data_IF_606673550416
#
_entry.id   IF_606673550416
#
_cell.length_a   1.000
_cell.length_b   1.000
_cell.length_c   1.000
_cell.angle_alpha   90.00
_cell.angle_beta   90.00
_cell.angle_gamma   90.00
#
_symmetry.space_group_name_H-M   'P 1'
#
loop_
_entity.id
_entity.type
_entity.pdbx_description
1 polymer ?
#
# COMPACT_ATOMS: atom_id res chain seq x y z
N UNK A 1 -26.80 -1.70 -16.26
CA UNK A 1 -26.00 -3.17 -15.18
C UNK A 1 -24.65 -2.73 -15.56
N UNK A 2 -24.21 -1.95 -16.38
CA UNK A 2 -22.74 -1.22 -16.71
C UNK A 2 -22.34 -0.49 -14.40
N UNK A 3 -23.11 0.44 -14.74
CA UNK A 3 -23.32 1.91 -13.98
C UNK A 3 -23.31 1.31 -12.66
N UNK A 4 -24.30 0.37 -12.19
CA UNK A 4 -23.96 -0.23 -10.70
C UNK A 4 -22.62 -0.85 -10.90
N UNK A 5 -22.13 -1.61 -12.08
CA UNK A 5 -21.07 -2.36 -11.11
C UNK A 5 -19.85 -1.08 -11.36
N UNK A 6 -19.91 -0.01 -11.69
CA UNK A 6 -19.03 1.00 -12.15
C UNK A 6 -18.74 1.78 -10.73
N UNK A 7 -20.09 1.96 -10.20
CA UNK A 7 -20.32 2.83 -9.46
C UNK A 7 -20.14 2.05 -7.72
N UNK A 8 -20.19 0.93 -7.90
CA UNK A 8 -19.76 -0.36 -6.92
C UNK A 8 -18.48 -0.42 -6.89
N UNK A 9 -17.66 -0.72 -8.08
CA UNK A 9 -16.45 -0.16 -8.03
C UNK A 9 -15.51 0.78 -7.44
N UNK A 10 -16.22 1.90 -8.00
CA UNK A 10 -15.69 3.37 -7.42
C UNK A 10 -15.92 3.60 -5.89
N UNK A 11 -17.01 2.64 -5.17
CA UNK A 11 -16.84 2.90 -3.64
C UNK A 11 -15.99 1.76 -3.77
N UNK A 12 -16.04 0.74 -3.51
CA UNK A 12 -15.42 -0.44 -3.17
C UNK A 12 -13.89 -0.09 -3.31
N UNK A 13 -13.32 -0.02 -4.53
CA UNK A 13 -11.95 0.84 -4.40
C UNK A 13 -11.44 2.04 -3.56
N UNK A 14 -11.77 2.50 -3.26
CA UNK A 14 -11.75 3.90 -2.57
C UNK A 14 -11.62 3.33 -0.76
N UNK A 15 -11.57 2.58 -0.42
CA UNK A 15 -11.25 2.05 1.12
C UNK A 15 -10.95 0.88 1.53
N UNK A 16 -10.16 0.91 2.47
CA UNK A 16 -9.68 -0.79 2.50
C UNK A 16 -10.70 -1.05 4.06
N UNK A 17 -10.78 -2.52 3.39
CA UNK A 17 -12.15 -3.34 5.10
C UNK A 17 -11.49 -3.16 6.03
N UNK A 18 -12.22 -3.04 7.40
CA UNK A 18 -11.68 -2.97 8.88
C UNK A 18 -11.07 -4.52 8.52
N UNK A 19 -11.57 -5.63 8.13
CA UNK A 19 -11.15 -7.12 8.43
C UNK A 19 -10.04 -6.87 7.73
N UNK A 20 -9.87 -6.63 6.65
CA UNK A 20 -9.01 -6.90 6.00
C UNK A 20 -7.17 -5.94 6.43
N UNK A 21 -7.41 -4.79 7.13
CA UNK A 21 -7.05 -4.05 7.99
C UNK A 21 -6.42 -4.92 9.55
N UNK A 22 -6.99 -5.26 9.74
CA UNK A 22 -6.93 -6.28 11.16
C UNK A 22 -6.39 -7.41 10.85
N UNK A 23 -6.63 -7.88 9.69
CA UNK A 23 -5.72 -9.13 9.37
C UNK A 23 -4.15 -8.72 8.80
N UNK A 24 -4.15 -7.71 8.24
CA UNK A 24 -2.95 -7.39 7.79
C UNK A 24 -2.10 -7.07 9.16
N UNK A 25 -2.53 -5.87 10.18
CA UNK A 25 -1.94 -6.44 11.12
C UNK A 25 -1.80 -7.29 12.26
N UNK A 26 -2.16 -7.97 12.30
CA UNK A 26 -2.09 -9.35 13.03
C UNK A 26 -1.20 -10.36 12.47
N UNK A 27 -1.20 -10.19 10.94
CA UNK A 27 -0.34 -10.71 10.09
C UNK A 27 1.46 -10.33 10.12
N UNK A 28 1.61 -8.83 10.39
CA UNK A 28 2.89 -7.99 10.63
C UNK A 28 3.11 -8.44 12.18
N UNK A 29 2.06 -8.11 13.18
CA UNK A 29 2.74 -8.21 14.38
C UNK A 29 3.13 -9.51 15.18
N UNK A 30 2.34 -10.54 14.05
CA UNK A 30 2.62 -11.79 14.51
C UNK A 30 4.07 -12.64 14.00
N UNK A 31 4.55 -11.95 12.81
CA UNK A 31 6.03 -12.15 11.96
C UNK A 31 7.13 -11.48 12.67
N UNK A 32 7.05 -10.42 12.96
CA UNK A 32 7.93 -9.15 13.92
C UNK A 32 7.76 -9.63 15.57
N UNK A 33 6.79 -10.91 16.04
CA UNK A 33 6.61 -10.91 17.54
C UNK A 33 6.27 -9.41 17.94
N UNK A 34 5.80 -8.64 17.69
CA UNK A 34 5.47 -7.67 18.48
C UNK A 34 3.37 -7.83 18.94
N UNK A 35 3.68 -6.63 20.09
CA UNK A 35 2.22 -6.75 20.34
C UNK A 35 1.42 -5.99 18.81
N UNK A 36 0.50 -6.20 18.88
CA UNK A 36 -0.47 -5.67 17.88
C UNK A 36 -0.95 -4.81 17.72
N UNK A 37 -1.51 -4.29 19.39
CA UNK A 37 -1.61 -2.59 20.05
C UNK A 37 -0.68 -1.27 19.56
N UNK A 38 0.80 -2.13 18.88
CA UNK A 38 2.02 -1.09 18.53
C UNK A 38 1.48 -0.88 17.38
N UNK A 39 0.66 -1.60 16.18
CA UNK A 39 0.09 -1.48 15.42
C UNK A 39 -1.33 -0.81 15.23
N UNK A 40 -2.18 -0.83 16.23
CA UNK A 40 -3.47 -0.13 16.67
C UNK A 40 -3.56 1.09 16.49
N UNK A 41 -2.29 1.71 17.21
CA UNK A 41 -2.37 3.37 16.90
C UNK A 41 -1.74 3.38 15.84
N UNK A 42 -1.73 3.00 14.93
CA UNK A 42 -1.14 3.42 13.48
C UNK A 42 -2.53 4.17 12.30
N UNK A 43 -3.20 5.34 12.49
CA UNK A 43 -4.16 5.32 11.04
C UNK A 43 -3.87 5.44 9.99
N UNK A 44 -5.09 5.10 8.73
CA UNK A 44 -4.60 3.90 7.51
C UNK A 44 -5.56 5.76 7.24
N UNK A 45 -5.17 5.83 5.84
CA UNK A 45 -5.91 7.38 5.07
C UNK A 45 -5.50 7.00 3.70
N UNK A 46 -6.72 7.43 3.30
CA UNK A 46 -6.77 6.97 1.80
C UNK A 46 -6.31 8.34 0.90
N UNK A 47 -5.59 8.43 0.68
CA UNK A 47 -5.44 9.95 -0.65
C UNK A 47 -4.36 9.58 -1.62
N UNK A 48 -4.33 10.57 -2.96
CA UNK A 48 -3.54 10.81 -3.96
C UNK A 48 -2.48 10.71 -3.58
N UNK A 49 -1.31 10.05 -3.26
CA UNK A 49 0.16 10.18 -3.54
C UNK A 49 0.78 10.76 -5.08
N UNK A 50 2.14 11.36 -4.70
CA UNK A 50 2.76 11.92 -5.91
C UNK A 50 3.48 10.49 -6.48
N UNK A 51 3.64 11.12 -8.15
CA UNK A 51 4.63 10.44 -8.97
C UNK A 51 5.78 11.22 -9.03
N UNK A 52 7.12 10.52 -9.02
CA UNK A 52 7.93 10.77 -8.91
C UNK A 52 8.85 11.20 -10.66
N UNK A 53 8.88 12.14 -10.78
CA UNK A 53 9.03 12.69 -12.21
C UNK A 53 11.11 12.88 -12.47
N UNK A 54 11.31 12.40 -13.50
CA UNK A 54 12.72 12.90 -13.87
C UNK A 54 12.53 14.23 -14.59
N UNK A 55 13.16 15.14 -14.30
CA UNK A 55 13.06 16.37 -14.95
C UNK A 55 14.57 16.04 -16.10
N UNK A 56 14.29 16.82 -17.29
CA UNK A 56 15.64 16.71 -18.21
C UNK A 56 15.88 18.21 -18.98
N UNK A 57 16.33 18.79 -18.55
CA UNK A 57 16.40 20.38 -19.47
C UNK A 57 17.50 20.34 -20.27
N UNK A 58 17.02 20.45 -21.64
CA UNK A 58 18.23 20.60 -22.77
C UNK A 58 17.86 22.25 -23.76
N UNK A 59 19.05 22.56 -24.33
CA UNK A 59 18.85 23.80 -25.52
C UNK A 59 18.46 22.92 -27.12
N UNK A 60 17.50 23.04 -27.44
CA UNK A 60 16.82 23.12 -29.18
C UNK A 60 17.41 24.28 -29.50
N UNK A 61 18.47 24.86 -30.24
CA UNK A 61 18.47 26.06 -31.15
C UNK A 61 18.39 26.98 -30.13
N UNK A 62 17.47 28.42 -30.46
CA UNK A 62 17.43 29.43 -29.51
C UNK A 62 16.56 29.20 -27.68
N UNK A 63 16.36 28.19 -28.06
CA UNK A 63 14.57 27.78 -26.99
C UNK A 63 15.17 26.41 -25.89
N UNK A 64 14.69 26.66 -24.89
CA UNK A 64 15.42 25.50 -23.59
C UNK A 64 13.90 25.18 -23.40
N UNK A 65 14.12 23.77 -23.52
CA UNK A 65 13.15 22.67 -24.14
C UNK A 65 13.08 21.63 -22.34
N UNK A 66 12.12 21.88 -21.84
CA UNK A 66 11.61 20.97 -20.41
C UNK A 66 10.92 19.33 -20.58
N UNK A 67 11.83 18.91 -20.00
CA UNK A 67 10.93 17.73 -19.97
C UNK A 67 10.53 16.69 -18.71
N UNK A 68 9.54 16.36 -18.78
CA UNK A 68 9.26 15.60 -17.50
C UNK A 68 9.08 13.83 -18.11
N UNK A 69 9.23 13.05 -17.55
CA UNK A 69 9.14 11.97 -17.24
C UNK A 69 8.90 11.25 -16.17
N UNK A 70 7.63 10.36 -15.93
CA UNK A 70 7.39 9.97 -14.52
C UNK A 70 8.29 8.63 -14.59
N UNK A 71 9.02 8.16 -13.50
CA UNK A 71 10.15 7.07 -13.14
C UNK A 71 9.37 6.84 -11.95
N UNK A 72 8.67 7.04 -11.36
CA UNK A 72 7.70 5.94 -10.48
C UNK A 72 6.16 6.32 -10.05
N UNK A 73 5.81 5.97 -9.39
CA UNK A 73 4.32 5.85 -8.48
C UNK A 73 4.35 5.24 -6.59
N UNK A 74 4.68 6.87 -6.11
CA UNK A 74 4.37 5.83 -4.97
C UNK A 74 2.94 5.39 -4.53
N UNK A 75 2.92 4.06 -3.97
CA UNK A 75 1.61 3.45 -3.71
C UNK A 75 1.01 3.42 -2.30
N UNK A 76 2.11 3.88 -1.46
CA UNK A 76 2.00 3.67 -0.02
C UNK A 76 3.27 4.61 0.55
N UNK A 77 2.76 5.42 1.63
CA UNK A 77 3.51 5.81 2.72
C UNK A 77 3.29 6.37 4.27
N UNK A 78 4.04 5.49 4.62
CA UNK A 78 4.56 5.72 6.28
C UNK A 78 4.60 7.47 7.19
N UNK A 79 4.27 7.58 7.27
CA UNK A 79 4.81 8.79 8.15
C UNK A 79 4.82 8.81 9.73
N UNK A 80 6.10 8.56 10.08
CA UNK A 80 6.07 8.10 11.53
C UNK A 80 5.83 8.75 12.56
N UNK A 81 6.16 10.22 12.15
CA UNK A 81 5.84 11.24 13.79
C UNK A 81 4.35 11.17 14.14
N UNK A 82 3.56 11.17 12.98
CA UNK A 82 2.05 11.12 12.98
C UNK A 82 2.04 9.83 13.26
N UNK A 83 1.99 9.20 12.72
CA UNK A 83 2.14 7.12 13.11
C UNK A 83 0.73 7.07 11.53
N UNK A 84 1.04 7.70 11.05
CA UNK A 84 -0.39 7.14 9.70
C UNK A 84 0.46 6.60 8.98
N UNK A 85 -0.50 5.90 7.86
CA UNK A 85 0.00 5.25 6.77
C UNK A 85 -0.99 5.74 5.73
N UNK A 86 -0.69 6.38 4.46
CA UNK A 86 -1.21 6.96 4.02
C UNK A 86 -0.89 5.57 2.17
N UNK A 87 -2.17 5.65 1.74
CA UNK A 87 -2.24 4.54 0.37
C UNK A 87 -2.66 5.29 -0.71
N UNK A 88 -2.58 5.00 -2.30
CA UNK A 88 -3.13 5.75 -3.04
C UNK A 88 -4.06 5.23 -3.43
N UNK A 89 -5.06 6.64 -3.85
CA UNK A 89 -6.10 6.10 -3.83
C UNK A 89 -7.06 5.49 -5.43
N UNK A 90 -5.77 5.55 -6.00
CA UNK A 90 -6.28 5.51 -7.36
C UNK A 90 -5.55 3.92 -8.21
N UNK A 91 -5.18 3.23 -7.15
CA UNK A 91 -4.80 1.89 -7.76
C UNK A 91 -5.39 0.67 -6.77
N UNK A 92 -5.96 -0.35 -7.89
CA UNK A 92 -6.96 -1.47 -7.65
C UNK A 92 -6.66 -2.06 -6.34
N UNK A 93 -7.64 -2.63 -5.14
CA UNK A 93 -7.92 -3.15 -4.12
C UNK A 93 -6.67 -3.89 -3.93
N UNK A 94 -6.01 -4.97 -4.65
CA UNK A 94 -5.17 -6.28 -4.33
C UNK A 94 -3.57 -5.24 -4.36
N UNK A 95 -3.64 -4.18 -5.02
CA UNK A 95 -2.25 -3.43 -4.67
C UNK A 95 -2.22 -2.00 -3.77
N UNK A 96 -3.41 -1.91 -3.07
CA UNK A 96 -3.69 -1.51 -1.55
C UNK A 96 -3.86 -2.06 -0.41
N UNK A 97 -3.72 -2.98 -0.76
CA UNK A 97 -3.39 -4.38 0.12
C UNK A 97 -1.94 -4.63 0.31
N UNK A 98 -1.08 -4.51 -0.74
CA UNK A 98 0.44 -4.55 -1.02
C UNK A 98 1.01 -3.82 -0.31
N UNK A 99 0.75 -2.99 -0.36
CA UNK A 99 1.04 -1.27 -0.43
C UNK A 99 1.43 -1.13 1.22
N UNK A 100 -0.53 -1.52 1.79
CA UNK A 100 -0.59 -1.67 3.09
C UNK A 100 0.20 -2.53 4.05
N UNK A 101 0.30 -3.51 3.56
CA UNK A 101 1.23 -4.78 4.11
C UNK A 101 2.63 -3.96 4.52
N UNK A 102 3.77 -3.48 3.35
CA UNK A 102 4.63 -2.97 3.14
C UNK A 102 4.65 -1.62 4.30
N UNK A 103 3.63 -0.75 4.16
CA UNK A 103 3.79 0.51 4.78
C UNK A 103 3.36 -0.18 6.96
N UNK A 104 2.70 -1.27 6.76
CA UNK A 104 2.45 -1.92 8.48
C UNK A 104 4.21 -2.26 8.48
N UNK A 105 5.05 -2.66 7.75
CA UNK A 105 6.58 -3.38 8.21
C UNK A 105 6.92 -2.11 8.22
N UNK A 106 6.94 -0.77 8.17
CA UNK A 106 7.44 0.16 8.21
C UNK A 106 7.64 0.42 9.65
N UNK A 107 6.11 0.39 9.59
CA UNK A 107 5.68 0.59 11.42
C UNK A 107 6.00 -0.24 12.29
N UNK A 108 6.28 -1.19 12.23
CA UNK A 108 6.84 -2.38 12.86
C UNK A 108 8.40 -2.00 12.89
N UNK A 109 8.87 -1.87 12.25
CA UNK A 109 10.69 -1.35 11.85
C UNK A 109 10.74 -0.42 12.79
N UNK A 110 9.78 1.08 12.94
CA UNK A 110 9.90 1.92 13.80
C UNK A 110 9.65 1.43 15.26
N UNK A 111 8.90 0.50 15.90
CA UNK A 111 8.65 -0.02 16.70
C UNK A 111 9.73 -1.10 17.66
N UNK A 112 10.78 -1.13 16.43
CA UNK A 112 11.51 -2.33 16.40
C UNK A 112 12.86 -1.55 16.95
N UNK A 113 12.51 -0.29 16.92
CA UNK A 113 13.84 0.86 16.64
C UNK A 113 14.67 1.28 15.42
N UNK A 114 14.73 0.13 14.55
CA UNK A 114 15.29 -0.07 13.59
C UNK A 114 15.86 1.32 12.61
N UNK A 115 14.95 2.24 12.88
CA UNK A 115 15.15 3.45 12.12
C UNK A 115 16.61 4.39 13.17
N UNK A 116 16.95 3.93 14.01
CA UNK A 116 18.11 4.81 14.37
C UNK A 116 19.11 3.91 13.65
N UNK A 117 19.37 2.66 13.58
CA UNK A 117 20.34 1.86 13.05
C UNK A 117 20.34 1.24 12.00
N UNK A 118 19.52 1.57 10.90
CA UNK A 118 19.44 1.14 9.26
C UNK A 118 19.57 1.81 8.32
N UNK A 119 19.87 2.08 7.37
CA UNK A 119 20.03 2.61 6.14
C UNK A 119 18.70 2.75 5.42
N UNK A 120 18.10 3.57 4.95
CA UNK A 120 16.90 3.84 4.23
C UNK A 120 16.93 2.35 3.10
N UNK A 121 17.81 1.92 2.23
CA UNK A 121 17.74 0.90 1.43
C UNK A 121 17.80 -0.14 2.35
N UNK A 122 18.40 -0.25 3.61
CA UNK A 122 17.71 -1.54 3.94
C UNK A 122 16.96 -1.58 5.02
N UNK A 123 15.67 -1.15 5.26
CA UNK A 123 14.75 -0.43 5.46
C UNK A 123 13.57 -1.13 4.39
N UNK A 124 13.78 -0.45 3.12
CA UNK A 124 13.35 -1.05 2.16
C UNK A 124 13.24 -1.94 1.39
N UNK A 125 14.56 -3.04 1.58
CA UNK A 125 14.90 -4.08 0.42
C UNK A 125 14.14 -4.82 1.95
N UNK A 126 14.09 -4.81 2.89
CA UNK A 126 13.25 -6.06 3.83
C UNK A 126 12.22 -5.91 4.00
N UNK A 127 11.35 -4.22 3.66
CA UNK A 127 9.92 -4.19 3.60
C UNK A 127 9.43 -4.89 2.29
N UNK A 128 10.29 -4.72 1.16
CA UNK A 128 9.95 -5.41 0.00
C UNK A 128 9.83 -6.65 0.00
N UNK A 129 10.79 -7.52 0.99
CA UNK A 129 10.92 -8.89 0.78
C UNK A 129 9.90 -9.63 1.50
N UNK A 130 10.08 -9.10 2.80
CA UNK A 130 8.68 -9.39 4.14
C UNK A 130 7.47 -8.83 3.00
N UNK A 131 7.17 -7.59 2.59
CA UNK A 131 5.98 -7.49 2.00
C UNK A 131 4.94 -8.86 0.93
N UNK A 132 6.19 -9.06 0.13
CA UNK A 132 6.09 -10.09 -0.96
C UNK A 132 5.79 -11.13 -0.19
N UNK A 133 6.49 -11.49 0.97
CA UNK A 133 5.97 -13.08 1.37
C UNK A 133 4.96 -13.16 2.16
N UNK A 134 4.54 -12.04 3.20
CA UNK A 134 3.56 -11.76 3.91
C UNK A 134 1.79 -11.97 2.92
N UNK A 135 2.19 -10.85 1.83
CA UNK A 135 1.22 -10.85 0.94
C UNK A 135 0.79 -12.31 0.66
N UNK A 136 1.90 -13.16 0.34
CA UNK A 136 1.40 -14.82 -0.16
C UNK A 136 0.52 -15.64 1.02
N UNK A 137 0.95 -15.21 1.80
CA UNK A 137 0.14 -15.66 3.17
C UNK A 137 -1.25 -15.51 2.92
N UNK A 138 -1.16 -13.81 2.91
CA UNK A 138 -2.58 -13.35 3.05
C UNK A 138 -3.81 -13.97 1.51
N UNK A 139 -2.94 -13.52 0.46
CA UNK A 139 -4.02 -14.42 -0.41
C UNK A 139 -4.17 -15.80 -0.38
N UNK A 140 -3.29 -16.44 0.44
CA UNK A 140 -3.22 -18.24 0.63
C UNK A 140 -4.45 -18.28 1.47
N UNK A 141 -4.42 -17.38 2.86
CA UNK A 141 -5.49 -17.56 3.75
C UNK A 141 -6.67 -17.17 3.79
N UNK A 142 -6.71 -16.16 3.07
CA UNK A 142 -8.02 -15.35 3.01
C UNK A 142 -8.73 -14.47 1.94
N UNK A 143 -7.55 -14.85 0.29
CA UNK A 143 -8.96 -14.62 -0.60
C UNK A 143 -9.46 -16.07 -1.03
N UNK A 144 -11.44 -15.62 -0.76
CA UNK A 144 -12.15 -16.57 -1.55
C UNK A 144 -12.06 -16.93 -2.78
N UNK A 145 -11.70 -18.05 -3.14
CA UNK A 145 -11.78 -18.19 -4.65
C UNK A 145 -13.58 -17.54 -5.45
N UNK A 146 -12.96 -17.20 -6.18
CA UNK A 146 -14.42 -16.18 -6.54
C UNK A 146 -15.57 -17.41 -7.37
N UNK A 147 -16.17 -17.57 -6.31
CA UNK A 147 -17.56 -19.03 -6.78
C UNK A 147 -18.41 -17.76 -7.66
N UNK A 148 -18.35 -17.73 -8.39
CA UNK A 148 -19.82 -17.25 -9.58
C UNK A 148 -21.00 -17.49 -8.27
N UNK A 149 -21.06 -18.53 -7.30
CA UNK A 149 -22.44 -18.56 -6.90
C UNK A 149 -22.71 -17.35 -5.81
N UNK A 150 -21.95 -16.31 -5.71
CA UNK A 150 -22.28 -15.14 -5.09
C UNK A 150 -22.70 -13.94 -6.01
N UNK A 151 -23.13 -14.03 -7.12
CA UNK A 151 -23.85 -13.48 -7.78
C UNK A 151 -25.58 -14.35 -8.37
N UNK A 152 -26.52 -13.73 -7.21
CA UNK A 152 -28.16 -14.24 -7.56
C UNK A 152 -28.42 -13.67 -8.53
N UNK A 153 -27.86 -12.61 -9.04
CA UNK A 153 -28.13 -11.76 -10.66
C UNK A 153 -27.75 -12.31 -11.53
N UNK A 154 -27.41 -13.69 -11.73
CA UNK A 154 -26.57 -14.43 -12.45
C UNK A 154 -27.16 -15.80 -12.93
N UNK A 155 -28.80 -16.13 -12.07
CA UNK A 155 -29.35 -17.32 -12.35
C UNK A 155 -30.45 -16.61 -12.69
#
# INVERSE_FOLDING_TARGET
MFAFNRLFNELYEQRIYSEDLERVKTLVSNFYKIPKEALDKVKVKIASLPTIYLCIIRKVGDWLQILYKPIGKILGLYHPEKKEIYIDKNIPYYQKLKALIHEYIHAAQQYLGKFKNSSRQELEEEAYKVSSYLFRIYNRAFRKPLSFLNYPALI
#
